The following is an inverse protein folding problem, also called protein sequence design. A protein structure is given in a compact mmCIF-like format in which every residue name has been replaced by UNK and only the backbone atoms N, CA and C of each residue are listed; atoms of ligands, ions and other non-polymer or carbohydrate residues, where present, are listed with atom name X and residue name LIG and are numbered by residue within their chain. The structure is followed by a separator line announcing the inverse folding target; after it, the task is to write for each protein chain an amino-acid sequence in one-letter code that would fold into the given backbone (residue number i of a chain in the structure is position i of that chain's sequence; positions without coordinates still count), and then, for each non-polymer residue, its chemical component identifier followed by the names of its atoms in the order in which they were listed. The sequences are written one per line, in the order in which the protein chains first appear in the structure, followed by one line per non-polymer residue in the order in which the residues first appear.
data_IF_030642899016
#
_entry.id   IF_030642899016
#
_cell.length_a   1.000
_cell.length_b   1.000
_cell.length_c   1.000
_cell.angle_alpha   90.00
_cell.angle_beta   90.00
_cell.angle_gamma   90.00
#
_symmetry.space_group_name_H-M   'P 1'
#
loop_
_entity.id
_entity.type
_entity.pdbx_description
1 polymer ?
#
# COMPACT_ATOMS: atom_id res chain seq x y z
N UNK A 1 14.58 7.16 8.89
CA UNK A 1 14.58 8.19 7.80
C UNK A 1 13.57 8.55 7.81
N UNK A 2 13.06 10.47 8.43
CA UNK A 2 11.97 10.93 8.27
C UNK A 2 11.29 11.67 7.20
N UNK A 3 9.96 11.23 6.75
CA UNK A 3 9.68 12.05 5.73
C UNK A 3 8.22 12.68 5.53
N UNK A 4 8.19 13.99 5.78
CA UNK A 4 6.82 14.73 6.59
C UNK A 4 6.77 14.25 7.75
N UNK A 5 8.11 14.38 8.46
CA UNK A 5 8.36 13.79 10.23
C UNK A 5 7.60 12.38 10.64
N UNK A 6 6.80 11.68 9.42
CA UNK A 6 7.22 10.12 10.05
C UNK A 6 8.11 9.22 9.56
N UNK A 7 8.20 8.70 10.80
CA UNK A 7 9.48 7.88 10.82
C UNK A 7 9.29 6.82 9.58
N UNK A 8 10.42 6.29 9.06
CA UNK A 8 9.64 5.46 7.93
C UNK A 8 10.29 3.92 8.08
N UNK A 9 9.69 2.76 8.38
CA UNK A 9 10.10 1.42 8.79
C UNK A 9 10.91 0.57 8.23
N UNK A 10 11.18 1.65 6.96
CA UNK A 10 12.46 0.88 5.96
C UNK A 10 13.27 2.34 5.63
N UNK A 11 13.79 1.97 4.43
CA UNK A 11 14.74 2.95 3.82
C UNK A 11 13.29 3.99 2.68
N UNK A 12 13.96 5.26 2.53
CA UNK A 12 13.50 5.81 1.32
C UNK A 12 13.01 5.26 0.29
N UNK A 13 14.08 4.98 -0.74
CA UNK A 13 14.03 4.40 -1.83
C UNK A 13 13.31 3.04 -1.69
N UNK A 14 13.15 1.95 -1.05
CA UNK A 14 12.52 1.14 -0.74
C UNK A 14 11.22 1.28 -0.78
N UNK A 15 10.95 2.25 0.41
CA UNK A 15 9.17 2.90 0.41
C UNK A 15 8.78 3.49 -0.72
N UNK A 16 9.78 4.31 -1.70
CA UNK A 16 8.97 4.85 -2.89
C UNK A 16 9.06 3.52 -4.54
N UNK A 17 9.86 2.68 -4.25
CA UNK A 17 9.62 1.50 -4.98
C UNK A 17 8.30 0.76 -4.20
N UNK A 18 8.05 0.18 -3.09
CA UNK A 18 6.69 -0.67 -2.67
C UNK A 18 5.71 0.14 -2.84
N UNK A 19 5.41 1.62 -2.43
CA UNK A 19 4.07 2.04 -2.78
C UNK A 19 3.82 2.80 -4.03
N UNK A 20 5.04 3.02 -5.26
CA UNK A 20 4.86 2.44 -6.30
C UNK A 20 4.44 1.79 -7.20
N UNK A 21 4.60 0.94 -6.49
CA UNK A 21 4.53 -0.50 -7.54
C UNK A 21 3.12 -0.83 -7.09
N UNK A 22 2.69 -0.53 -6.11
CA UNK A 22 0.84 -0.57 -5.06
C UNK A 22 0.31 0.18 -6.27
N UNK A 23 0.84 1.53 -6.22
CA UNK A 23 -0.52 2.14 -6.51
C UNK A 23 -0.10 1.94 -8.20
N UNK A 24 0.72 1.57 -9.21
CA UNK A 24 0.50 0.87 -10.26
C UNK A 24 -0.51 -0.02 -10.32
N UNK A 25 -0.27 -1.07 -9.54
CA UNK A 25 -1.05 -1.94 -9.71
C UNK A 25 -2.57 -1.55 -9.52
N UNK A 26 -3.35 -0.81 -8.52
CA UNK A 26 -3.71 -0.15 -8.35
C UNK A 26 -4.61 0.46 -9.36
N UNK A 27 -3.93 1.47 -10.24
CA UNK A 27 -4.57 1.74 -11.25
C UNK A 27 -4.19 1.52 -12.61
N UNK A 28 -3.68 -0.04 -12.55
CA UNK A 28 -3.95 -1.53 -13.81
C UNK A 28 -5.39 -1.99 -13.52
N UNK A 29 -5.49 -2.36 -11.88
CA UNK A 29 -7.12 -2.80 -11.86
C UNK A 29 -8.00 -2.10 -12.19
N UNK A 30 -8.16 -0.74 -11.83
CA UNK A 30 -9.11 0.36 -12.10
C UNK A 30 -9.51 0.61 -13.65
N UNK A 31 -8.35 0.28 -14.32
CA UNK A 31 -8.22 0.57 -15.85
C UNK A 31 -9.05 -0.68 -16.76
N UNK A 32 -8.33 -1.53 -16.22
CA UNK A 32 -9.07 -3.30 -16.62
C UNK A 32 -10.51 -2.99 -16.26
N UNK A 33 -10.98 -3.15 -15.30
CA UNK A 33 -12.18 -3.24 -14.56
C UNK A 33 -13.00 -2.34 -15.49
N UNK A 34 -12.59 -0.87 -15.36
CA UNK A 34 -13.64 0.03 -16.30
C UNK A 34 -13.14 -0.69 -17.50
N UNK A 35 -12.44 -1.21 -18.42
CA UNK A 35 -12.63 -1.44 -20.13
C UNK A 35 -13.73 -2.62 -19.59
N UNK A 36 -13.86 -3.28 -19.16
CA UNK A 36 -14.73 -4.55 -18.87
C UNK A 36 -16.18 -3.93 -18.82
N UNK A 37 -16.14 -1.93 -18.44
CA UNK A 37 -17.55 -1.93 -17.86
C UNK A 37 -18.10 -1.87 -17.01
N UNK A 38 -17.32 -2.56 -16.00
CA UNK A 38 -17.62 -2.45 -14.32
C UNK A 38 -17.92 -0.95 -13.71
N UNK A 39 -18.85 -1.21 -13.41
CA UNK A 39 -19.84 0.28 -12.58
C UNK A 39 -19.04 0.32 -11.27
N UNK A 40 -18.15 -0.11 -10.79
CA UNK A 40 -17.76 -0.38 -9.68
C UNK A 40 -15.99 -0.38 -9.79
N UNK A 41 -15.32 0.13 -10.85
CA UNK A 41 -14.16 -0.24 -11.23
C UNK A 41 -12.97 0.62 -9.76
N UNK A 42 -13.67 2.30 -9.97
CA UNK A 42 -13.30 3.10 -8.69
C UNK A 42 -12.87 2.12 -7.42
N UNK A 43 -14.22 1.21 -7.19
CA UNK A 43 -14.36 0.34 -5.90
C UNK A 43 -12.98 -0.88 -5.92
N UNK A 44 -13.10 -1.28 -7.18
CA UNK A 44 -11.72 -2.33 -7.41
C UNK A 44 -10.57 -1.47 -6.85
N UNK A 45 -10.01 -0.50 -7.88
CA UNK A 45 -8.81 0.68 -7.44
C UNK A 45 -8.58 0.56 -6.08
N UNK A 46 -9.71 0.95 -5.04
CA UNK A 46 -9.57 1.02 -3.74
C UNK A 46 -9.32 0.14 -3.00
N UNK A 47 -9.80 -0.66 -3.04
CA UNK A 47 -9.76 -2.37 -2.64
C UNK A 47 -8.56 -2.97 -2.31
N UNK A 48 -8.00 -2.66 -3.84
CA UNK A 48 -6.51 -3.15 -3.99
C UNK A 48 -5.71 -2.23 -3.00
N UNK A 49 -5.78 -1.04 -2.88
CA UNK A 49 -4.68 -0.31 -1.89
C UNK A 49 -4.99 -0.81 -0.91
N UNK A 50 -6.37 -0.38 0.26
CA UNK A 50 -7.09 -0.50 0.95
C UNK A 50 -6.51 -2.30 1.50
N UNK A 51 -6.77 -3.24 0.91
CA UNK A 51 -6.44 -4.75 1.34
C UNK A 51 -4.64 -5.00 1.48
N UNK A 52 -4.11 -3.99 0.38
CA UNK A 52 -2.62 -4.49 0.52
C UNK A 52 -1.97 -3.56 1.37
N UNK A 53 -1.88 -2.48 1.72
CA UNK A 53 -1.91 -1.83 2.52
C UNK A 53 -2.13 -1.44 4.64
N UNK A 54 -3.77 -1.87 4.27
CA UNK A 54 -3.98 -1.57 5.68
C UNK A 54 -3.74 -3.14 6.67
N UNK A 55 -3.35 -3.94 6.24
CA UNK A 55 -2.76 -5.47 6.76
C UNK A 55 -1.26 -5.01 7.43
N UNK A 56 -0.63 -4.44 6.89
CA UNK A 56 0.77 -4.00 6.72
C UNK A 56 0.97 -3.34 7.73
N UNK A 57 0.56 -1.72 7.65
CA UNK A 57 0.09 -1.04 8.66
C UNK A 57 -0.57 -1.21 10.31
N UNK A 58 -1.51 -2.21 9.66
CA UNK A 58 -1.70 -3.15 11.12
C UNK A 58 -0.76 -3.68 11.99
N UNK A 59 -0.09 -4.55 11.27
CA UNK A 59 1.01 -5.70 11.94
C UNK A 59 2.44 -4.73 11.98
N UNK A 60 3.02 -3.16 11.33
CA UNK A 60 3.61 -2.80 11.76
C UNK A 60 3.35 -1.82 13.16
N UNK A 61 1.64 -1.21 13.14
CA UNK A 61 1.24 -0.98 14.65
C UNK A 61 0.98 -1.60 15.81
N UNK A 62 0.70 -3.09 15.65
CA UNK A 62 0.90 -4.05 16.53
C UNK A 62 2.25 -4.49 17.45
N UNK A 63 3.31 -4.03 16.63
CA UNK A 63 4.70 -4.83 16.76
C UNK A 63 5.70 -3.52 16.82
N UNK A 64 4.96 -2.35 16.70
CA UNK A 64 5.93 -1.14 16.76
C UNK A 64 6.91 -1.18 17.85
N UNK A 65 6.69 -1.81 19.21
CA UNK A 65 7.59 -2.10 20.50
C UNK A 65 8.37 -3.21 20.62
N UNK A 66 7.90 -4.32 19.25
CA UNK A 66 8.41 -5.49 19.56
C UNK A 66 10.10 -4.99 18.69
N UNK A 67 10.87 -5.85 19.30
CA UNK A 67 12.80 -5.55 18.91
C UNK A 67 12.34 -6.64 17.65
N UNK A 68 12.96 -7.22 16.74
CA UNK A 68 12.89 -7.98 15.78
C UNK A 68 13.04 -9.61 16.75
N UNK A 69 12.20 -10.09 15.81
CA UNK A 69 11.98 -11.82 16.88
C UNK A 69 13.25 -12.31 16.88
N UNK A 70 13.66 -12.62 17.85
CA UNK A 70 14.89 -13.33 18.02
C UNK A 70 15.17 -15.14 17.93
#
# INVERSE_FOLDING_TARGET
MTLFGVSLPWSLPLTLVIYGVVVAAAVWIYRDARARGSRYAVVWGLSTLVFTIVPVLAYLYLHHDAGPAR
#
